data_IF_994702565459
#
_entry.id   IF_994702565459
#
_cell.length_a   1.000
_cell.length_b   1.000
_cell.length_c   1.000
_cell.angle_alpha   90.00
_cell.angle_beta   90.00
_cell.angle_gamma   90.00
#
_symmetry.space_group_name_H-M   'P 1'
#
loop_
_entity.id
_entity.type
_entity.pdbx_description
1 polymer ?
#
# COMPACT_ATOMS: atom_id res chain seq x y z
N UNK A 1 -2.54 0.59 -16.33
CA UNK A 1 -3.05 0.62 -15.01
C UNK A 1 -2.07 -0.15 -13.91
N UNK A 2 -1.89 -0.98 -14.13
CA UNK A 2 -0.92 -1.97 -13.61
C UNK A 2 0.35 -1.61 -13.84
N UNK A 3 1.19 -1.33 -14.93
CA UNK A 3 2.57 -0.45 -15.23
C UNK A 3 2.86 0.50 -13.99
N UNK A 4 1.63 1.39 -13.73
CA UNK A 4 1.65 2.52 -12.76
C UNK A 4 1.97 2.37 -11.53
N UNK A 5 0.91 0.99 -11.22
CA UNK A 5 0.73 0.53 -9.75
C UNK A 5 2.01 -0.27 -9.32
N UNK A 6 2.77 -1.08 -10.37
CA UNK A 6 4.04 -1.46 -10.57
C UNK A 6 5.41 -0.82 -10.00
N UNK A 7 5.30 0.57 -10.80
CA UNK A 7 6.18 1.38 -10.75
C UNK A 7 6.28 2.22 -9.01
N UNK A 8 5.19 2.78 -8.50
CA UNK A 8 4.46 2.68 -7.48
C UNK A 8 5.38 1.88 -5.94
N UNK A 9 5.05 0.68 -6.35
CA UNK A 9 5.85 -0.25 -5.51
C UNK A 9 6.76 -0.42 -5.50
N UNK A 10 7.59 -0.67 -6.92
CA UNK A 10 9.15 -0.61 -6.64
C UNK A 10 9.25 0.46 -6.28
N UNK A 11 9.63 2.00 -6.56
CA UNK A 11 9.85 2.74 -5.62
C UNK A 11 9.63 3.12 -4.30
N UNK A 12 8.27 2.64 -3.32
CA UNK A 12 7.79 2.19 -2.15
C UNK A 12 9.00 1.23 -1.69
N UNK A 13 9.27 -0.05 -2.48
CA UNK A 13 10.58 -0.55 -1.61
C UNK A 13 11.79 -0.53 -1.23
N UNK A 14 11.95 0.43 -2.78
CA UNK A 14 13.69 0.71 -2.97
C UNK A 14 13.64 1.86 -1.94
N UNK A 15 12.62 3.17 -1.28
CA UNK A 15 11.93 3.17 -0.11
C UNK A 15 12.93 3.28 1.28
N UNK A 16 12.04 1.58 1.07
CA UNK A 16 12.10 0.45 2.82
C UNK A 16 13.71 0.40 2.15
N UNK A 17 14.35 -0.03 1.80
CA UNK A 17 15.48 -0.36 1.45
C UNK A 17 16.80 0.55 1.78
N UNK A 18 16.32 1.63 1.44
CA UNK A 18 17.16 2.54 2.21
C UNK A 18 17.08 3.10 2.68
N UNK A 19 16.26 2.99 3.87
CA UNK A 19 15.62 3.43 5.13
C UNK A 19 16.42 2.24 6.18
N UNK A 20 16.53 1.42 5.42
CA UNK A 20 17.04 0.18 5.95
C UNK A 20 18.46 0.20 5.93
N UNK A 21 19.10 1.15 4.65
CA UNK A 21 20.95 0.91 4.86
C UNK A 21 20.80 2.31 5.87
N UNK A 22 20.44 3.08 5.66
CA UNK A 22 20.43 4.02 6.83
C UNK A 22 21.03 3.69 8.42
N UNK A 23 19.55 2.93 8.68
CA UNK A 23 19.60 2.23 9.83
C UNK A 23 20.92 1.71 10.12
N UNK A 24 21.36 0.82 9.39
CA UNK A 24 22.46 0.15 9.68
C UNK A 24 23.86 1.15 9.74
N UNK A 25 23.26 2.06 8.84
CA UNK A 25 25.04 2.93 9.19
C UNK A 25 24.94 4.04 10.84
N UNK A 26 23.70 4.38 10.54
CA UNK A 26 23.62 4.98 12.38
C UNK A 26 24.29 4.08 13.11
N UNK A 27 23.87 3.05 13.03
CA UNK A 27 24.18 1.50 14.21
C UNK A 27 25.29 1.68 14.25
N UNK A 28 26.13 1.05 12.98
CA UNK A 28 28.32 1.26 13.05
C UNK A 28 28.21 2.56 13.62
N UNK A 29 27.72 3.82 13.48
CA UNK A 29 28.10 5.48 13.85
C UNK A 29 28.00 4.93 15.29
N UNK A 30 27.00 4.55 15.81
CA UNK A 30 26.99 4.21 17.54
C UNK A 30 27.97 3.50 18.06
N UNK A 31 28.37 2.32 17.23
CA UNK A 31 29.34 1.20 17.33
C UNK A 31 30.66 1.78 17.49
N UNK A 32 31.07 2.54 16.64
CA UNK A 32 32.12 3.37 16.31
C UNK A 32 32.61 4.68 17.42
N UNK A 33 31.40 5.01 18.03
CA UNK A 33 31.50 6.03 19.10
C UNK A 33 31.07 5.18 20.31
N UNK A 34 30.91 4.00 20.97
CA UNK A 34 31.03 3.12 21.83
C UNK A 34 32.13 2.47 22.04
N UNK A 35 33.12 1.98 20.86
CA UNK A 35 34.41 2.23 21.22
C UNK A 35 35.42 3.25 21.20
N UNK A 36 35.28 4.49 21.06
CA UNK A 36 36.10 5.41 20.95
C UNK A 36 35.98 5.93 22.10
N UNK A 37 34.82 5.66 22.82
CA UNK A 37 34.78 6.33 24.21
C UNK A 37 35.55 5.11 25.35
N UNK A 38 35.13 4.13 25.21
CA UNK A 38 36.35 2.94 25.59
C UNK A 38 37.46 2.95 25.51
N UNK A 39 37.97 3.11 24.28
CA UNK A 39 39.78 3.09 24.00
C UNK A 39 40.43 4.65 23.83
N UNK A 40 39.73 5.53 24.38
CA UNK A 40 40.03 6.79 23.64
C UNK A 40 40.27 8.13 25.00
N UNK A 41 38.88 7.50 25.69
CA UNK A 41 38.68 7.99 26.95
C UNK A 41 38.16 9.25 26.77
N UNK A 42 36.53 8.99 25.39
CA UNK A 42 36.34 9.94 25.01
C UNK A 42 35.42 11.02 26.19
N UNK A 43 34.82 12.07 26.47
CA UNK A 43 34.23 12.96 27.84
C UNK A 43 33.08 12.31 28.13
N UNK A 44 32.43 11.93 28.41
CA UNK A 44 31.13 11.27 28.73
C UNK A 44 30.12 11.97 28.80
N UNK A 45 30.36 13.47 29.23
CA UNK A 45 28.82 14.40 28.62
C UNK A 45 29.34 14.69 27.10
N UNK A 46 29.75 14.65 26.71
CA UNK A 46 29.72 14.53 25.22
C UNK A 46 29.27 12.59 24.12
N UNK A 47 29.55 11.90 24.82
CA UNK A 47 29.37 10.46 24.51
C UNK A 47 28.09 10.87 24.54
N UNK A 48 27.43 10.93 25.78
CA UNK A 48 25.88 10.89 26.22
C UNK A 48 24.90 11.88 25.04
N UNK A 49 25.43 13.06 24.71
CA UNK A 49 24.99 13.72 23.68
C UNK A 49 24.41 13.29 22.51
N UNK A 50 25.65 12.71 22.13
CA UNK A 50 25.82 12.33 20.02
C UNK A 50 25.41 10.79 20.36
N UNK A 51 25.05 9.97 21.26
CA UNK A 51 24.80 8.65 21.23
C UNK A 51 23.12 8.66 21.61
N UNK A 52 22.87 10.06 22.26
CA UNK A 52 21.10 10.06 22.46
C UNK A 52 20.82 10.75 20.98
N UNK A 53 21.31 11.80 20.38
CA UNK A 53 20.83 11.98 19.17
C UNK A 53 21.10 10.79 17.87
N UNK A 54 21.95 9.87 17.79
CA UNK A 54 21.53 8.73 17.12
C UNK A 54 20.58 7.53 17.25
N UNK A 55 20.74 7.65 18.61
CA UNK A 55 19.54 6.95 19.30
C UNK A 55 18.07 6.96 18.70
N UNK A 56 18.14 8.71 19.14
CA UNK A 56 16.02 9.48 17.93
C UNK A 56 16.54 9.51 16.58
N UNK A 57 17.66 9.22 16.14
CA UNK A 57 17.37 8.94 14.49
C UNK A 57 17.07 7.75 14.12
N UNK A 58 17.75 6.36 15.17
CA UNK A 58 17.53 5.43 14.91
C UNK A 58 15.89 5.25 15.38
N UNK A 59 15.72 5.43 16.27
CA UNK A 59 13.96 5.68 16.75
C UNK A 59 13.01 5.72 15.39
N UNK A 60 13.43 7.24 14.87
CA UNK A 60 12.64 7.67 14.47
C UNK A 60 12.55 6.85 12.64
N UNK A 61 13.46 6.34 13.02
CA UNK A 61 13.60 5.25 11.07
C UNK A 61 13.03 4.02 11.33
N UNK A 62 13.04 3.02 13.01
CA UNK A 62 12.52 2.47 13.46
C UNK A 62 10.93 2.51 13.35
N UNK A 63 10.51 3.84 13.87
CA UNK A 63 8.96 3.92 13.95
C UNK A 63 8.15 3.91 12.72
N UNK A 64 9.23 4.39 11.69
CA UNK A 64 8.96 5.02 10.00
C UNK A 64 8.90 3.57 9.23
N UNK A 65 9.84 2.54 9.09
CA UNK A 65 9.81 0.75 9.27
C UNK A 65 9.02 0.51 9.28
N UNK A 66 8.12 0.05 10.78
CA UNK A 66 6.90 -0.32 11.65
C UNK A 66 5.82 0.06 11.21
N UNK A 67 5.92 1.46 10.97
CA UNK A 67 4.29 2.17 10.34
C UNK A 67 4.20 1.37 8.34
N UNK A 68 5.50 0.71 7.93
CA UNK A 68 5.44 0.46 6.84
C UNK A 68 5.80 -0.89 6.61
N UNK A 69 5.84 -1.54 7.90
CA UNK A 69 5.79 -2.88 8.13
C UNK A 69 4.55 -4.28 7.39
N UNK A 70 3.53 -3.78 7.10
CA UNK A 70 2.91 -3.82 6.40
C UNK A 70 3.16 -4.97 5.58
N UNK A 71 4.25 -4.83 4.95
CA UNK A 71 5.13 -5.71 3.85
C UNK A 71 5.78 -6.75 3.86
N UNK A 72 4.96 -8.16 3.90
CA UNK A 72 5.46 -9.28 3.28
C UNK A 72 5.46 -9.60 2.07
N UNK A 73 6.65 -10.68 1.99
CA UNK A 73 6.82 -11.11 0.43
C UNK A 73 5.81 -12.09 0.08
N UNK A 74 4.75 -12.14 0.60
CA UNK A 74 3.07 -13.28 0.82
C UNK A 74 2.18 -11.69 0.44
N UNK A 75 2.86 -10.84 0.79
CA UNK A 75 1.46 -9.85 0.14
C UNK A 75 1.74 -9.28 -0.94
N UNK A 76 3.09 -9.26 -1.78
CA UNK A 76 3.28 -8.83 -2.85
C UNK A 76 3.32 -9.88 -3.40
N UNK A 77 3.08 -11.34 -3.63
CA UNK A 77 2.81 -12.09 -4.56
C UNK A 77 1.34 -12.84 -4.11
N UNK A 78 0.65 -12.15 -3.27
CA UNK A 78 -0.72 -11.82 -3.03
C UNK A 78 -1.32 -10.54 -3.97
N UNK A 79 -1.08 -9.56 -4.21
CA UNK A 79 -1.10 -8.18 -5.00
C UNK A 79 -1.07 -8.75 -6.36
N UNK A 80 -0.21 -9.03 -6.93
CA UNK A 80 0.28 -9.69 -8.35
C UNK A 80 -0.68 -10.67 -8.90
N UNK A 81 -1.05 -11.41 -7.65
CA UNK A 81 -1.90 -12.43 -8.16
C UNK A 81 -3.47 -11.85 -8.70
N UNK A 82 -3.82 -11.10 -7.18
CA UNK A 82 -5.19 -10.21 -7.44
C UNK A 82 -5.29 -9.50 -8.50
N UNK A 83 -3.85 -8.48 -9.07
CA UNK A 83 -3.57 -7.64 -9.75
C UNK A 83 -4.28 -8.80 -11.44
N UNK A 84 -3.75 -9.68 -11.42
CA UNK A 84 -3.93 -10.82 -12.67
C UNK A 84 -5.20 -11.37 -13.00
N UNK A 85 -5.82 -11.57 -11.70
CA UNK A 85 -6.96 -12.06 -11.69
C UNK A 85 -8.03 -11.03 -12.08
N UNK A 86 -8.17 -9.71 -11.42
CA UNK A 86 -8.44 -8.29 -12.04
C UNK A 86 -8.56 -8.31 -13.40
N UNK A 87 -7.09 -8.33 -14.08
CA UNK A 87 -6.71 -7.80 -15.43
C UNK A 87 -7.63 -9.23 -16.27
N UNK A 88 -7.84 -10.44 -15.79
CA UNK A 88 -8.49 -10.91 -16.55
C UNK A 88 -9.87 -11.90 -16.45
N UNK A 89 -10.18 -11.24 -15.58
CA UNK A 89 -11.21 -11.10 -14.90
C UNK A 89 -13.09 -11.79 -15.44
N UNK A 90 -13.24 -11.35 -16.59
CA UNK A 90 -14.13 -11.54 -17.71
C UNK A 90 -13.60 -12.57 -18.31
N UNK A 91 -12.39 -13.05 -18.67
CA UNK A 91 -12.13 -14.72 -18.72
C UNK A 91 -12.00 -15.63 -18.19
N UNK A 92 -11.56 -15.45 -17.12
CA UNK A 92 -12.15 -16.22 -15.65
C UNK A 92 -13.60 -16.69 -15.45
N UNK A 93 -14.47 -15.29 -14.92
CA UNK A 93 -15.56 -15.95 -15.56
C UNK A 93 -16.38 -16.68 -16.77
N UNK A 94 -15.72 -16.25 -17.92
CA UNK A 94 -16.42 -17.31 -18.97
C UNK A 94 -15.88 -18.55 -18.74
N UNK A 95 -14.86 -18.94 -18.71
CA UNK A 95 -14.28 -20.17 -18.63
C UNK A 95 -14.26 -20.60 -17.22
N UNK A 96 -14.36 -20.42 -16.23
CA UNK A 96 -14.93 -20.44 -14.90
C UNK A 96 -15.75 -21.76 -14.95
N UNK A 97 -15.91 -22.89 -13.61
CA UNK A 97 -17.18 -24.01 -13.89
C UNK A 97 -17.68 -23.04 -12.37
N UNK A 98 -18.85 -23.28 -12.45
CA UNK A 98 -19.82 -22.64 -11.05
C UNK A 98 -18.96 -22.56 -9.60
N UNK A 99 -17.76 -23.36 -9.50
CA UNK A 99 -17.13 -23.20 -8.20
C UNK A 99 -16.19 -21.85 -8.15
N UNK A 100 -15.51 -22.17 -9.66
CA UNK A 100 -14.75 -20.72 -9.78
C UNK A 100 -15.41 -19.24 -9.78
N UNK A 101 -16.59 -19.26 -10.61
CA UNK A 101 -17.57 -18.33 -10.44
C UNK A 101 -18.13 -17.68 -9.09
N UNK A 102 -18.51 -18.80 -8.49
CA UNK A 102 -18.66 -18.50 -6.76
C UNK A 102 -17.57 -17.86 -6.52
N UNK A 103 -16.43 -18.61 -6.28
CA UNK A 103 -15.21 -17.59 -5.47
C UNK A 103 -14.95 -16.43 -6.04
N UNK A 104 -14.98 -16.12 -7.33
CA UNK A 104 -14.68 -15.04 -7.76
C UNK A 104 -15.48 -13.68 -7.60
N UNK A 105 -17.31 -14.61 -7.49
CA UNK A 105 -17.81 -13.64 -6.91
C UNK A 105 -17.77 -13.20 -5.54
N UNK A 106 -17.38 -14.12 -4.31
CA UNK A 106 -16.71 -13.78 -3.18
C UNK A 106 -15.96 -12.81 -2.57
N UNK A 107 -14.71 -13.55 -3.83
CA UNK A 107 -13.63 -12.19 -3.82
C UNK A 107 -13.74 -10.98 -4.42
N UNK A 108 -14.71 -10.56 -5.38
CA UNK A 108 -14.97 -9.27 -5.61
C UNK A 108 -16.57 -8.01 -4.68
N UNK A 109 -17.20 -9.46 -3.93
CA UNK A 109 -18.56 -8.89 -2.92
C UNK A 109 -18.46 -10.12 -2.08
N UNK A 110 -17.23 -9.69 -0.97
CA UNK A 110 -17.45 -10.48 0.45
C UNK A 110 -18.90 -10.64 0.87
N UNK A 111 -19.41 -9.76 1.11
CA UNK A 111 -21.06 -9.84 1.77
C UNK A 111 -22.20 -10.15 0.54
N UNK A 112 -21.13 -10.74 -0.48
CA UNK A 112 -22.53 -11.23 -1.68
C UNK A 112 -22.94 -10.27 -2.29
N UNK A 113 -23.95 -10.50 -3.65
CA UNK A 113 -25.21 -9.77 -4.47
C UNK A 113 -26.19 -9.95 -3.49
N UNK A 114 -26.75 -8.85 -3.32
CA UNK A 114 -28.30 -9.21 -2.79
C UNK A 114 -29.09 -8.66 -3.67
N UNK A 115 -30.54 -9.12 -3.79
CA UNK A 115 -31.54 -8.64 -4.93
C UNK A 115 -32.53 -7.66 -3.94
N UNK A 116 -32.90 -6.60 -4.21
CA UNK A 116 -34.15 -5.55 -3.18
C UNK A 116 -35.33 -5.84 -4.16
N UNK A 117 -36.29 -6.84 -3.89
CA UNK A 117 -37.57 -7.40 -4.40
C UNK A 117 -38.34 -5.69 -4.85
N UNK A 118 -38.30 -4.87 -3.83
CA UNK A 118 -39.19 -3.69 -3.79
C UNK A 118 -38.73 -2.90 -4.52
N UNK A 119 -37.24 -2.83 -4.88
CA UNK A 119 -36.81 -1.41 -5.65
C UNK A 119 -36.58 -2.10 -7.12
N UNK A 120 -36.55 -3.33 -7.38
CA UNK A 120 -36.36 -4.20 -8.30
C UNK A 120 -34.70 -3.78 -8.49
N UNK A 121 -33.65 -4.13 -7.46
CA UNK A 121 -32.55 -3.63 -7.94
C UNK A 121 -31.70 -4.62 -7.61
N UNK A 122 -30.34 -4.91 -7.78
CA UNK A 122 -29.22 -5.23 -7.47
C UNK A 122 -28.44 -4.89 -6.85
N UNK A 123 -27.94 -4.77 -5.31
CA UNK A 123 -26.93 -4.37 -4.37
C UNK A 123 -25.90 -5.09 -4.41
N UNK A 124 -24.77 -4.54 -3.88
CA UNK A 124 -23.81 -4.67 -3.43
C UNK A 124 -23.33 -4.43 -2.28
N UNK A 125 -23.55 -4.34 -1.23
CA UNK A 125 -23.15 -4.09 0.19
C UNK A 125 -21.60 -3.29 0.17
N UNK A 126 -20.96 -4.46 0.02
CA UNK A 126 -19.68 -4.23 -0.19
C UNK A 126 -18.70 -4.83 -1.52
N UNK A 127 -18.01 -3.96 -1.73
CA UNK A 127 -17.34 -4.22 -2.90
C UNK A 127 -15.43 -4.04 -2.48
N UNK A 128 -14.91 -5.46 -3.22
CA UNK A 128 -13.51 -5.22 -2.59
C UNK A 128 -12.69 -4.14 -3.32
N UNK A 129 -11.74 -3.44 -2.44
CA UNK A 129 -10.68 -2.47 -2.39
C UNK A 129 -10.12 -2.45 -3.84
N UNK A 130 -9.68 -3.91 -4.88
CA UNK A 130 -9.56 -3.72 -6.16
C UNK A 130 -10.70 -3.59 -7.09
N UNK A 131 -11.70 -3.53 -6.94
CA UNK A 131 -12.51 -3.27 -7.70
C UNK A 131 -12.86 -1.37 -7.36
N UNK A 132 -12.94 -0.73 -6.12
CA UNK A 132 -13.07 0.87 -5.77
C UNK A 132 -11.60 1.16 -6.52
N UNK A 133 -10.36 0.60 -6.44
CA UNK A 133 -9.32 1.43 -7.04
C UNK A 133 -9.23 1.61 -8.61
N UNK A 134 -9.66 0.35 -9.43
CA UNK A 134 -10.25 0.01 -10.93
C UNK A 134 -11.12 1.14 -10.98
N UNK A 135 -12.18 1.22 -10.33
CA UNK A 135 -13.30 2.44 -10.36
C UNK A 135 -12.60 3.78 -10.66
N UNK A 136 -12.21 4.32 -9.29
CA UNK A 136 -11.42 5.24 -9.48
C UNK A 136 -10.24 6.10 -10.32
N UNK A 137 -9.55 4.53 -11.05
CA UNK A 137 -8.91 5.19 -12.18
C UNK A 137 -9.45 5.45 -13.24
N UNK A 138 -10.59 4.75 -13.01
CA UNK A 138 -11.14 4.93 -14.67
C UNK A 138 -11.86 5.98 -14.62
N UNK A 139 -12.67 6.50 -13.71
CA UNK A 139 -12.91 7.82 -13.14
C UNK A 139 -11.82 9.25 -13.46
N UNK A 140 -10.57 9.06 -12.94
CA UNK A 140 -9.81 9.63 -13.39
C UNK A 140 -9.04 10.24 -14.93
N UNK A 141 -9.19 8.57 -15.18
CA UNK A 141 -9.08 8.57 -17.03
C UNK A 141 -10.28 9.39 -18.06
N UNK A 142 -11.14 9.11 -17.53
CA UNK A 142 -12.19 9.88 -18.02
C UNK A 142 -12.66 11.44 -17.68
N UNK A 143 -12.22 11.72 -16.66
CA UNK A 143 -11.88 13.11 -16.13
C UNK A 143 -10.91 13.90 -17.20
N UNK A 144 -9.47 13.20 -17.18
CA UNK A 144 -8.72 13.30 -17.74
C UNK A 144 -8.66 13.93 -19.36
N UNK A 145 -9.56 12.94 -19.81
CA UNK A 145 -10.53 12.70 -21.39
C UNK A 145 -11.48 14.25 -21.53
N UNK A 146 -11.83 14.50 -20.35
CA UNK A 146 -12.67 16.03 -20.68
C UNK A 146 -12.27 17.09 -20.50
N UNK A 147 -11.00 17.22 -20.29
CA UNK A 147 -10.21 18.11 -20.36
C UNK A 147 -9.75 19.40 -19.30
N UNK A 148 -8.50 19.87 -19.65
CA UNK A 148 -8.46 20.50 -18.54
C UNK A 148 -9.02 21.63 -18.15
N UNK A 149 -10.48 21.57 -17.22
CA UNK A 149 -10.63 22.81 -16.61
C UNK A 149 -10.84 22.69 -14.94
N UNK A 150 -10.08 23.32 -14.12
CA UNK A 150 -10.08 23.62 -13.03
C UNK A 150 -11.59 23.69 -12.57
N UNK A 151 -11.79 23.29 -11.21
CA UNK A 151 -12.70 23.12 -10.20
C UNK A 151 -13.41 22.08 -10.13
N UNK A 152 -13.29 20.96 -9.48
CA UNK A 152 -14.11 20.60 -8.16
C UNK A 152 -13.18 19.55 -7.48
N UNK A 153 -12.59 20.21 -6.80
CA UNK A 153 -12.15 19.04 -5.77
C UNK A 153 -12.35 18.83 -4.56
N UNK A 154 -13.17 17.97 -3.86
CA UNK A 154 -14.18 17.33 -2.44
C UNK A 154 -15.47 17.53 -2.88
N UNK A 155 -15.90 16.58 -3.15
CA UNK A 155 -17.78 16.31 -2.99
C UNK A 155 -18.48 15.52 -4.16
N UNK A 156 -18.14 14.10 -3.59
CA UNK A 156 -19.76 13.47 -3.76
C UNK A 156 -19.13 11.86 -3.31
N UNK A 157 -19.78 12.34 -2.15
CA UNK A 157 -20.42 10.73 -1.27
C UNK A 157 -22.02 10.88 -1.21
N UNK A 158 -22.24 10.46 -2.94
CA UNK A 158 -23.61 10.26 -3.09
C UNK A 158 -23.58 9.43 -4.57
N UNK A 159 -23.95 8.21 -4.32
CA UNK A 159 -24.69 7.45 -5.45
C UNK A 159 -25.97 7.45 -5.01
N UNK A 160 -26.60 8.04 -5.79
CA UNK A 160 -27.89 8.27 -6.24
C UNK A 160 -28.67 7.54 -7.14
N UNK A 161 -29.59 6.73 -6.79
CA UNK A 161 -30.98 6.59 -7.58
C UNK A 161 -30.62 4.98 -8.33
#
# INVERSE_FOLDING_TARGET
MIRKFKERLESTIQGEKQLKKQRTELQNQLEELEERYVMKGLEKVLYEKYASKLNTEISKIDDELTNKSFRSSNLEIAVEKCLTIAEKLSQFWVLGNYVIKQKLQYLLFPEGILYDKENDTVRTPKTSLILAGISQQARVSAEMKKGNSEKNCLESHLVGL
#
